data_IF_420299778075
#
_entry.id   IF_420299778075
#
_cell.length_a   1.000
_cell.length_b   1.000
_cell.length_c   1.000
_cell.angle_alpha   90.00
_cell.angle_beta   90.00
_cell.angle_gamma   90.00
#
_symmetry.space_group_name_H-M   'P 1'
#
loop_
_entity.id
_entity.type
_entity.pdbx_description
1 polymer ?
#
# COMPACT_ATOMS: atom_id res chain seq x y z
N UNK A 1 -5.13 18.79 1.17
CA UNK A 1 -4.97 17.31 0.84
C UNK A 1 -3.76 16.96 1.80
N UNK A 2 -3.71 15.78 2.69
CA UNK A 2 -2.61 14.95 3.68
C UNK A 2 -2.05 13.91 2.32
N UNK A 3 -0.53 14.50 2.06
CA UNK A 3 0.09 13.39 1.22
C UNK A 3 1.68 13.16 2.37
N UNK A 4 1.83 11.89 1.67
CA UNK A 4 3.28 11.40 2.51
C UNK A 4 4.28 12.11 1.66
N UNK A 5 5.28 12.48 2.15
CA UNK A 5 6.60 12.88 1.93
C UNK A 5 7.05 12.41 0.68
N UNK A 6 7.87 12.62 0.07
CA UNK A 6 8.46 11.92 -1.35
C UNK A 6 9.59 10.72 -0.53
N UNK A 7 10.03 10.24 0.65
CA UNK A 7 11.03 9.37 0.81
C UNK A 7 10.30 8.19 0.88
N UNK A 8 8.87 8.74 1.71
CA UNK A 8 8.11 7.23 2.13
C UNK A 8 7.53 6.80 1.03
N UNK A 9 6.76 8.06 -0.09
CA UNK A 9 6.17 7.44 -1.45
C UNK A 9 7.23 6.70 -2.37
N UNK A 10 8.80 7.55 -2.04
CA UNK A 10 9.37 6.24 -3.10
C UNK A 10 9.99 4.71 -1.97
N UNK A 11 9.40 4.77 -1.11
CA UNK A 11 9.84 3.40 -0.44
C UNK A 11 8.54 2.74 -1.18
N UNK A 12 7.66 2.73 -0.63
CA UNK A 12 6.34 2.10 -0.99
C UNK A 12 6.16 1.78 -2.48
N UNK A 13 6.83 3.04 -3.59
CA UNK A 13 7.02 2.57 -4.66
C UNK A 13 7.85 1.40 -5.07
N UNK A 14 9.12 1.15 -4.67
CA UNK A 14 9.93 0.24 -4.32
C UNK A 14 9.32 -0.79 -4.03
N UNK A 15 8.77 -1.20 -3.10
CA UNK A 15 7.93 -2.50 -2.81
C UNK A 15 7.32 -2.85 -3.96
N UNK A 16 6.03 -2.19 -4.35
CA UNK A 16 5.12 -2.68 -5.68
C UNK A 16 5.98 -3.39 -6.59
N UNK A 17 7.14 -2.11 -7.07
CA UNK A 17 7.95 -2.53 -8.15
C UNK A 17 8.23 -4.05 -8.20
N UNK A 18 8.49 -4.70 -6.74
CA UNK A 18 8.65 -6.07 -7.23
C UNK A 18 7.92 -6.64 -7.64
N UNK A 19 6.72 -6.27 -7.99
CA UNK A 19 5.40 -7.16 -8.36
C UNK A 19 4.89 -7.00 -9.07
N UNK A 20 5.15 -6.31 -9.97
CA UNK A 20 4.43 -5.57 -11.03
C UNK A 20 4.98 -6.05 -12.56
N UNK A 21 4.20 -6.35 -13.27
CA UNK A 21 4.52 -7.58 -14.67
C UNK A 21 5.40 -7.32 -15.36
N UNK A 22 6.21 -5.81 -15.40
CA UNK A 22 7.48 -5.24 -16.05
C UNK A 22 7.07 -3.83 -16.26
N UNK A 23 8.24 -3.12 -15.59
CA UNK A 23 8.86 -1.84 -15.94
C UNK A 23 7.49 -1.08 -16.52
N UNK A 24 6.61 -0.59 -16.03
CA UNK A 24 5.87 0.41 -16.63
C UNK A 24 5.45 1.69 -15.29
N UNK A 25 6.71 2.33 -15.62
CA UNK A 25 7.06 4.26 -15.64
C UNK A 25 6.36 4.95 -15.15
N UNK A 26 5.03 4.54 -14.36
CA UNK A 26 4.33 5.28 -13.43
C UNK A 26 4.80 4.84 -12.21
N UNK A 27 5.87 6.17 -11.89
CA UNK A 27 6.72 6.49 -10.46
C UNK A 27 5.59 6.74 -9.45
N UNK A 28 4.40 6.80 -9.77
CA UNK A 28 3.06 7.60 -9.14
C UNK A 28 2.48 6.20 -8.05
N UNK A 29 2.65 6.77 -6.82
CA UNK A 29 1.54 5.99 -5.94
C UNK A 29 0.34 6.39 -5.72
N UNK A 30 -0.82 5.83 -6.24
CA UNK A 30 -2.44 5.70 -6.01
C UNK A 30 -2.81 6.23 -4.62
N UNK A 31 -2.92 6.83 -3.82
CA UNK A 31 -3.14 6.09 -2.76
C UNK A 31 -4.30 7.45 -2.12
N UNK A 32 -5.49 7.50 -1.02
CA UNK A 32 -5.90 8.41 -0.38
C UNK A 32 -6.14 8.28 0.66
N UNK A 33 -6.56 9.84 1.71
CA UNK A 33 -6.47 9.15 2.87
C UNK A 33 -8.26 9.68 3.46
N UNK A 34 -8.68 8.56 4.04
CA UNK A 34 -9.91 8.60 4.66
C UNK A 34 -9.80 8.88 6.06
N UNK A 35 -9.78 9.97 6.85
CA UNK A 35 -9.57 10.55 8.10
C UNK A 35 -8.19 9.52 8.71
N UNK A 36 -8.56 8.56 9.56
CA UNK A 36 -7.16 7.78 9.62
C UNK A 36 -6.53 6.93 9.20
N UNK A 37 -7.50 6.57 8.17
CA UNK A 37 -6.98 5.10 7.29
C UNK A 37 -6.50 6.09 5.70
N UNK A 38 -5.65 5.26 5.39
CA UNK A 38 -5.03 5.11 4.09
C UNK A 38 -5.52 3.88 2.76
N UNK A 39 -5.72 4.37 1.93
CA UNK A 39 -6.44 3.49 0.64
C UNK A 39 -5.35 3.70 0.11
N UNK A 40 -4.07 2.16 -0.37
CA UNK A 40 -3.61 2.22 -1.51
C UNK A 40 -4.10 1.70 -2.79
N UNK A 41 -4.20 2.02 -4.33
CA UNK A 41 -4.60 1.59 -5.02
C UNK A 41 -3.47 1.20 -6.41
N UNK A 42 -3.96 0.05 -6.71
CA UNK A 42 -3.06 -0.84 -7.97
C UNK A 42 -4.03 -1.08 -8.70
N UNK A 43 -3.67 -1.01 -10.39
CA UNK A 43 -4.40 -1.26 -11.09
C UNK A 43 -4.08 -2.85 -11.57
N UNK A 44 -5.10 -3.81 -11.83
CA UNK A 44 -4.61 -5.23 -11.69
C UNK A 44 -4.08 -5.61 -13.10
N UNK A 45 -4.45 -4.47 -13.88
CA UNK A 45 -4.00 -4.80 -15.52
C UNK A 45 -2.20 -4.05 -15.37
N UNK A 46 -1.89 -3.84 -14.00
CA UNK A 46 -0.41 -3.27 -13.85
C UNK A 46 0.66 -4.69 -13.08
N UNK A 47 0.02 -5.42 -12.57
CA UNK A 47 1.02 -6.43 -11.24
C UNK A 47 0.03 -7.41 -10.86
N UNK A 48 0.35 -8.27 -9.94
CA UNK A 48 -0.27 -9.31 -9.55
C UNK A 48 -0.84 -8.51 -7.71
N UNK A 49 -1.46 -9.22 -7.45
CA UNK A 49 -1.86 -8.87 -6.17
C UNK A 49 -0.38 -9.06 -4.93
N UNK A 50 -0.65 -7.77 -4.21
CA UNK A 50 1.09 -8.22 -3.59
C UNK A 50 0.61 -9.04 -2.64
N UNK A 51 1.43 -9.88 -2.14
CA UNK A 51 1.62 -10.86 -1.43
C UNK A 51 1.84 -10.41 0.31
N UNK A 52 1.03 -10.93 1.33
CA UNK A 52 1.11 -10.41 2.64
C UNK A 52 2.24 -10.21 3.37
N UNK A 53 3.75 -10.57 2.72
CA UNK A 53 4.80 -10.00 2.99
C UNK A 53 4.93 -8.10 2.61
N UNK A 54 4.60 -8.11 1.45
CA UNK A 54 4.64 -6.99 1.27
C UNK A 54 3.92 -5.53 1.37
N UNK A 55 2.51 -6.11 1.74
CA UNK A 55 1.36 -5.20 2.53
C UNK A 55 2.10 -5.15 3.85
N UNK A 56 2.09 -6.10 4.47
CA UNK A 56 2.78 -5.97 5.79
C UNK A 56 3.90 -4.71 6.10
N UNK A 57 4.82 -5.03 4.96
CA UNK A 57 6.04 -4.01 4.86
C UNK A 57 5.73 -2.57 4.30
N UNK A 58 4.54 -2.48 3.29
CA UNK A 58 4.16 -1.04 3.58
C UNK A 58 3.45 -0.14 4.77
N UNK A 59 3.05 -1.63 5.68
CA UNK A 59 2.29 -0.85 6.88
C UNK A 59 3.54 -0.22 7.70
N UNK A 60 4.18 -1.22 7.76
CA UNK A 60 5.62 -0.90 8.25
C UNK A 60 6.02 0.94 8.27
N UNK A 61 6.61 0.40 6.57
CA UNK A 61 7.03 1.91 6.03
C UNK A 61 5.97 3.60 6.60
N UNK A 62 4.52 3.58 6.53
CA UNK A 62 3.66 4.09 6.92
C UNK A 62 3.67 4.52 8.09
N UNK A 63 3.98 3.81 9.34
CA UNK A 63 3.58 3.59 10.41
C UNK A 63 2.13 3.53 10.91
N UNK A 64 1.86 1.93 10.30
CA UNK A 64 0.28 2.01 9.98
C UNK A 64 -0.10 0.28 10.04
N UNK A 65 -1.19 0.41 10.23
CA UNK A 65 -1.58 -1.62 9.79
C UNK A 65 -2.06 -2.09 8.93
N UNK A 66 -1.87 -2.40 8.00
CA UNK A 66 -2.70 -3.70 6.49
C UNK A 66 -3.81 -3.77 7.56
N UNK A 67 -4.94 -3.73 6.78
CA UNK A 67 -6.32 -4.22 7.38
C UNK A 67 -6.76 -5.10 6.26
N UNK A 68 -7.46 -5.10 5.36
CA UNK A 68 -8.17 -5.81 4.38
C UNK A 68 -7.74 -5.69 2.53
N UNK A 69 -7.82 -6.48 2.12
CA UNK A 69 -7.82 -5.89 0.60
C UNK A 69 -9.00 -6.54 -0.39
N UNK A 70 -10.00 -5.17 -0.77
CA UNK A 70 -11.22 -5.07 -0.90
C UNK A 70 -10.66 -4.99 -3.16
N UNK A 71 -11.76 -5.41 -4.21
CA UNK A 71 -11.35 -5.39 -6.16
C UNK A 71 -12.62 -4.17 -5.73
N UNK A 72 -11.96 -3.24 -6.40
CA UNK A 72 -13.04 -1.91 -7.50
C UNK A 72 -12.68 -1.73 -8.39
N UNK A 73 -13.17 -1.74 -9.47
CA UNK A 73 -13.14 -1.38 -10.86
C UNK A 73 -11.70 -1.47 -11.47
N UNK A 74 -11.59 -2.70 -11.15
CA UNK A 74 -10.18 -3.32 -12.01
C UNK A 74 -8.95 -3.01 -10.87
N UNK A 75 -9.77 -2.52 -9.96
CA UNK A 75 -8.02 -2.03 -9.33
C UNK A 75 -8.16 -2.60 -7.52
N UNK A 76 -6.82 -3.51 -7.15
CA UNK A 76 -6.69 -3.97 -5.81
C UNK A 76 -6.57 -2.42 -4.65
N UNK A 77 -7.51 -2.77 -4.35
CA UNK A 77 -7.62 -1.63 -2.87
C UNK A 77 -6.71 -2.11 -1.38
N UNK A 78 -5.85 -1.53 -1.19
CA UNK A 78 -5.16 -1.87 0.18
C UNK A 78 -5.60 -0.89 1.23
N UNK A 79 -6.75 -1.98 2.42
CA UNK A 79 -6.59 -0.64 3.69
C UNK A 79 -5.78 -1.09 4.66
N UNK A 80 -5.10 0.23 5.03
CA UNK A 80 -4.57 0.78 6.20
C UNK A 80 -5.01 1.76 6.93
N UNK A 81 -4.98 1.28 8.28
CA UNK A 81 -5.06 2.32 9.78
C UNK A 81 -3.98 3.06 10.12
N UNK A 82 -3.56 4.10 10.33
CA UNK A 82 -2.35 5.00 10.46
C UNK A 82 -2.82 5.02 12.24
N UNK A 83 -1.75 4.49 13.18
CA UNK A 83 -2.14 4.67 14.11
C UNK A 83 -0.61 4.01 14.75
N UNK A 84 -0.10 4.91 15.71
CA UNK A 84 1.31 5.04 16.98
C UNK A 84 1.16 3.90 17.50
N UNK A 85 0.34 3.17 17.62
CA UNK A 85 -0.20 1.76 18.53
C UNK A 85 -0.16 0.39 17.75
N UNK A 86 0.39 0.68 16.50
CA UNK A 86 0.20 -0.98 15.80
C UNK A 86 1.46 -1.98 15.98
N UNK A 87 1.06 -2.46 17.26
CA UNK A 87 1.49 -3.78 17.06
C UNK A 87 1.06 -4.66 16.52
N UNK A 88 1.70 -4.99 15.14
CA UNK A 88 1.71 -6.19 13.97
C UNK A 88 1.56 -7.07 14.92
N UNK A 89 0.86 -7.81 15.61
CA UNK A 89 0.64 -9.03 16.40
C UNK A 89 0.53 -10.04 15.12
N UNK A 90 1.78 -10.24 14.98
CA UNK A 90 1.80 -12.31 14.69
C UNK A 90 1.25 -12.83 14.85
N UNK A 91 -0.05 -13.22 14.82
CA UNK A 91 -0.35 -15.00 14.72
C UNK A 91 0.12 -15.92 13.98
N UNK A 92 0.96 -16.34 14.60
CA UNK A 92 1.55 -18.02 13.87
C UNK A 92 0.57 -18.78 13.41
#
# INVERSE_FOLDING_TARGET
>A
MLRFNEDIEKEIVNVIKEYEFANKADDYLNYDFEGEKVIFSLSIAKGEMLPVDALQKIGEIIGGCFEYITVVNMEYRFYYTYSDKCVCKMEL
#
